data_IF_878597763874
#
_entry.id   IF_878597763874
#
_cell.length_a   1.000
_cell.length_b   1.000
_cell.length_c   1.000
_cell.angle_alpha   90.00
_cell.angle_beta   90.00
_cell.angle_gamma   90.00
#
_symmetry.space_group_name_H-M   'P 1'
#
loop_
_entity.id
_entity.type
_entity.pdbx_description
1 polymer ?
#
# COMPACT_ATOMS: atom_id res chain seq x y z
N UNK A 1 -8.11 -13.30 9.86
CA UNK A 1 -7.28 -12.85 10.72
C UNK A 1 -6.78 -11.37 10.07
N UNK A 2 -6.24 -11.18 8.91
CA UNK A 2 -6.02 -9.73 8.96
C UNK A 2 -6.89 -8.95 8.44
N UNK A 3 -8.11 -9.61 8.12
CA UNK A 3 -9.95 -8.55 8.10
C UNK A 3 -9.93 -8.20 9.41
N UNK A 4 -9.98 -9.12 9.77
CA UNK A 4 -10.26 -8.46 11.95
C UNK A 4 -9.47 -7.29 12.01
N UNK A 5 -8.02 -7.59 11.89
CA UNK A 5 -6.97 -6.75 12.34
C UNK A 5 -7.35 -5.22 11.58
N UNK A 6 -7.64 -5.46 10.12
CA UNK A 6 -7.56 -3.93 9.69
C UNK A 6 -9.40 -3.34 10.22
N UNK A 7 -10.35 -4.05 10.42
CA UNK A 7 -11.49 -3.88 10.65
C UNK A 7 -11.23 -2.88 12.28
N UNK A 8 -10.35 -3.96 12.93
CA UNK A 8 -10.20 -3.44 14.59
C UNK A 8 -9.07 -1.60 14.53
N UNK A 9 -8.66 -1.61 13.58
CA UNK A 9 -7.97 -0.59 13.14
C UNK A 9 -8.94 0.58 12.74
N UNK A 10 -9.50 0.37 11.74
CA UNK A 10 -10.38 1.39 11.11
C UNK A 10 -11.27 1.67 12.15
N UNK A 11 -11.67 1.16 12.85
CA UNK A 11 -12.61 1.44 13.97
C UNK A 11 -12.37 2.30 15.07
N UNK A 12 -10.92 1.81 15.68
CA UNK A 12 -10.38 2.42 16.79
C UNK A 12 -10.03 4.06 16.18
N UNK A 13 -9.92 4.30 14.54
CA UNK A 13 -9.43 5.48 14.51
C UNK A 13 -10.50 6.47 13.93
N UNK A 14 -11.79 5.62 13.77
CA UNK A 14 -12.90 6.36 13.92
C UNK A 14 -13.21 6.85 12.05
N UNK A 15 -12.44 5.66 11.23
CA UNK A 15 -12.30 5.75 9.57
C UNK A 15 -13.69 5.09 9.15
N UNK A 16 -13.99 4.27 9.82
CA UNK A 16 -15.50 3.53 9.38
C UNK A 16 -16.69 3.74 10.38
N UNK A 17 -17.74 3.72 10.31
CA UNK A 17 -18.81 2.82 11.03
C UNK A 17 -18.67 1.74 11.26
N UNK A 18 -19.43 0.98 12.02
CA UNK A 18 -19.04 -0.58 12.17
C UNK A 18 -20.17 -1.11 11.50
N UNK A 19 -21.52 -0.42 11.46
CA UNK A 19 -22.51 -1.28 10.39
C UNK A 19 -21.90 -1.31 9.03
N UNK A 20 -20.99 -0.12 8.39
CA UNK A 20 -20.77 -0.73 7.32
C UNK A 20 -19.56 -1.41 7.43
N UNK A 21 -18.98 -1.55 8.14
CA UNK A 21 -17.35 -2.74 8.32
C UNK A 21 -18.13 -3.80 8.18
N UNK A 22 -19.33 -4.36 9.18
CA UNK A 22 -19.62 -5.57 8.98
C UNK A 22 -20.47 -5.91 7.85
N UNK A 23 -21.10 -4.61 7.08
CA UNK A 23 -21.47 -5.24 5.44
C UNK A 23 -20.63 -5.51 5.01
N UNK A 24 -19.50 -4.86 5.00
CA UNK A 24 -18.10 -5.07 4.27
C UNK A 24 -16.71 -6.47 4.22
N UNK A 25 -17.52 -6.45 5.46
CA UNK A 25 -16.97 -8.29 6.01
C UNK A 25 -17.68 -9.36 5.73
N UNK A 26 -19.19 -8.94 5.78
CA UNK A 26 -20.11 -9.92 4.91
C UNK A 26 -19.86 -10.49 3.62
N UNK A 27 -19.79 -9.36 2.84
CA UNK A 27 -19.58 -9.35 1.50
C UNK A 27 -18.11 -10.21 0.97
N UNK A 28 -16.82 -9.55 2.02
CA UNK A 28 -15.66 -9.91 1.32
C UNK A 28 -16.24 -11.95 1.68
N UNK A 29 -16.68 -11.78 2.73
CA UNK A 29 -16.43 -13.17 3.11
C UNK A 29 -17.05 -14.43 1.93
N UNK A 30 -18.64 -13.55 1.52
CA UNK A 30 -19.51 -14.22 0.54
C UNK A 30 -19.11 -14.33 -0.67
N UNK A 31 -17.92 -13.60 -1.46
CA UNK A 31 -17.15 -13.25 -2.73
C UNK A 31 -15.67 -13.45 -2.67
N UNK A 32 -15.64 -13.83 -1.77
CA UNK A 32 -14.14 -14.52 -1.26
C UNK A 32 -12.97 -13.57 -2.05
N UNK A 33 -13.93 -12.26 -1.47
CA UNK A 33 -12.90 -11.13 -1.76
C UNK A 33 -11.53 -10.53 -0.21
N UNK A 34 -10.62 -9.51 -0.63
CA UNK A 34 -10.03 -8.88 0.83
C UNK A 34 -11.10 -8.01 0.99
N UNK A 35 -10.98 -7.79 2.05
CA UNK A 35 -11.34 -6.58 3.43
C UNK A 35 -11.48 -5.19 2.21
N UNK A 36 -9.92 -4.72 2.36
CA UNK A 36 -9.66 -3.48 1.92
C UNK A 36 -10.37 -3.52 0.49
N UNK A 37 -9.84 -3.98 -0.61
CA UNK A 37 -10.77 -4.18 -1.96
C UNK A 37 -12.08 -4.02 -1.83
N UNK A 38 -12.83 -4.23 -0.94
CA UNK A 38 -14.43 -4.00 -0.91
C UNK A 38 -15.05 -2.77 -0.28
N UNK A 39 -13.99 -2.62 1.13
CA UNK A 39 -14.46 -0.85 1.34
C UNK A 39 -13.78 -0.08 0.55
N UNK A 40 -13.00 0.05 -0.29
CA UNK A 40 -12.85 1.25 -1.60
C UNK A 40 -13.66 0.82 -2.61
N UNK A 41 -13.94 0.06 -2.85
CA UNK A 41 -15.30 -0.08 -3.98
C UNK A 41 -16.41 -0.17 -3.89
N UNK A 42 -16.73 -0.48 -2.42
CA UNK A 42 -18.13 0.15 -2.37
C UNK A 42 -17.97 1.57 -1.68
N UNK A 43 -16.71 2.31 -1.38
CA UNK A 43 -16.95 3.62 -1.25
C UNK A 43 -17.39 3.40 0.30
N UNK A 44 -16.75 2.77 1.00
CA UNK A 44 -17.08 2.75 2.20
C UNK A 44 -15.72 3.73 3.05
N UNK A 45 -14.27 3.37 2.17
CA UNK A 45 -14.06 4.11 3.14
C UNK A 45 -13.11 4.86 1.50
N UNK A 46 -12.72 5.96 1.27
CA UNK A 46 -11.51 6.44 0.07
C UNK A 46 -10.13 5.61 0.76
N UNK A 47 -9.50 5.00 -0.69
CA UNK A 47 -8.04 4.37 -0.49
C UNK A 47 -7.06 5.47 0.52
N UNK A 48 -7.29 6.81 0.05
CA UNK A 48 -5.72 7.31 0.97
C UNK A 48 -6.42 7.41 2.06
N UNK A 49 -7.37 7.52 2.78
CA UNK A 49 -7.59 7.62 3.97
C UNK A 49 -7.67 5.97 4.80
N UNK A 50 -7.81 5.44 4.07
CA UNK A 50 -7.16 4.02 4.44
C UNK A 50 -6.14 3.41 4.60
N UNK A 51 -5.25 3.79 3.49
CA UNK A 51 -3.69 4.05 3.62
C UNK A 51 -3.08 4.62 4.55
N UNK A 52 -3.30 5.80 4.75
CA UNK A 52 -3.16 6.55 5.88
C UNK A 52 -3.30 6.15 7.11
N UNK A 53 -4.65 5.56 7.62
CA UNK A 53 -5.16 4.74 8.79
C UNK A 53 -3.67 3.73 8.89
N UNK A 54 -4.09 2.85 8.19
CA UNK A 54 -2.84 1.76 8.01
C UNK A 54 -1.31 1.71 8.31
N UNK A 55 -1.14 2.84 7.53
CA UNK A 55 0.19 3.77 7.83
C UNK A 55 0.78 4.10 9.05
N UNK A 56 -0.07 5.13 9.74
CA UNK A 56 -0.19 5.52 11.21
C UNK A 56 0.24 4.57 12.09
N UNK A 57 -0.69 3.42 12.03
CA UNK A 57 -1.23 2.29 12.56
C UNK A 57 0.23 1.58 12.82
N UNK A 58 1.16 1.70 11.48
CA UNK A 58 2.57 0.72 12.03
C UNK A 58 3.61 1.79 11.90
N UNK A 59 3.65 3.11 12.05
CA UNK A 59 4.20 3.98 11.77
C UNK A 59 5.45 4.57 10.87
N UNK A 60 4.45 4.11 9.63
CA UNK A 60 5.33 4.80 7.94
C UNK A 60 4.82 5.75 7.95
N UNK A 61 5.82 6.48 7.48
CA UNK A 61 5.69 7.54 6.82
C UNK A 61 4.23 7.42 5.34
N UNK A 62 3.65 8.72 5.11
CA UNK A 62 2.55 8.41 4.10
C UNK A 62 2.97 9.57 2.92
N UNK A 63 2.75 9.34 1.56
CA UNK A 63 3.18 10.39 0.32
C UNK A 63 1.75 10.29 -0.43
N UNK A 64 1.33 11.35 -0.70
CA UNK A 64 -0.46 10.96 -1.32
C UNK A 64 -0.03 11.33 -2.96
N UNK A 65 1.35 12.02 -3.37
CA UNK A 65 1.73 11.58 -4.76
C UNK A 65 3.33 11.25 -4.92
N UNK A 66 3.84 10.96 -6.04
CA UNK A 66 4.89 10.26 -6.41
C UNK A 66 5.18 10.86 -7.59
N UNK A 67 6.61 11.70 -7.40
CA UNK A 67 7.17 12.71 -9.18
C UNK A 67 8.07 11.34 -9.45
N UNK A 68 6.97 10.96 -10.51
CA UNK A 68 7.92 9.71 -11.93
C UNK A 68 9.55 10.52 -12.17
N UNK A 69 9.41 11.77 -12.39
CA UNK A 69 10.86 12.16 -13.27
C UNK A 69 11.82 12.11 -12.17
N UNK A 70 11.28 11.83 -10.81
CA UNK A 70 12.73 11.85 -9.86
C UNK A 70 13.01 10.47 -9.55
N UNK A 71 12.45 9.67 -9.98
CA UNK A 71 12.80 8.33 -9.86
C UNK A 71 14.22 7.59 -10.29
N UNK A 72 15.12 7.44 -9.94
CA UNK A 72 16.44 6.96 -10.33
C UNK A 72 16.47 5.65 -11.97
N UNK A 73 16.57 5.91 -13.11
CA UNK A 73 16.17 4.66 -13.74
C UNK A 73 16.59 3.49 -13.80
N UNK A 74 18.09 3.40 -12.82
CA UNK A 74 18.72 2.32 -12.16
C UNK A 74 17.50 1.67 -11.44
N UNK A 75 17.07 2.44 -10.66
CA UNK A 75 16.04 1.59 -9.53
C UNK A 75 15.19 0.73 -10.33
N UNK A 76 14.23 1.39 -11.08
CA UNK A 76 12.93 1.25 -12.39
C UNK A 76 13.69 0.27 -12.61
N UNK A 77 14.59 0.19 -13.46
CA UNK A 77 15.10 -1.24 -14.41
C UNK A 77 15.40 -2.79 -13.54
N UNK A 78 15.64 -2.50 -12.02
CA UNK A 78 15.92 -4.04 -11.27
C UNK A 78 14.73 -4.12 -10.76
N UNK A 79 13.67 -3.33 -10.97
CA UNK A 79 12.21 -4.21 -10.69
C UNK A 79 11.29 -4.47 -11.75
N UNK A 80 11.03 -6.05 -11.83
CA UNK A 80 9.91 -6.23 -13.29
C UNK A 80 8.95 -5.39 -12.80
N UNK A 81 8.40 -4.97 -14.07
CA UNK A 81 7.09 -4.16 -13.92
C UNK A 81 5.84 -5.30 -13.41
N UNK A 82 5.60 -6.14 -14.12
CA UNK A 82 4.72 -6.80 -13.15
C UNK A 82 4.32 -7.14 -12.32
N UNK A 83 5.96 -7.11 -11.32
CA UNK A 83 5.85 -7.31 -9.78
C UNK A 83 5.38 -6.36 -9.29
N UNK A 84 6.07 -5.09 -9.35
CA UNK A 84 5.53 -3.82 -9.60
C UNK A 84 3.88 -3.39 -9.55
N UNK A 85 3.24 -3.75 -10.30
CA UNK A 85 2.10 -3.72 -10.57
C UNK A 85 1.40 -4.29 -9.51
N UNK A 86 1.49 -5.68 -9.52
CA UNK A 86 0.82 -6.80 -8.81
C UNK A 86 0.21 -6.10 -7.54
N UNK A 87 1.66 -6.19 -6.91
CA UNK A 87 1.80 -5.83 -5.72
C UNK A 87 1.94 -4.28 -4.89
N UNK A 88 1.82 -3.52 -5.99
CA UNK A 88 1.45 -1.85 -5.79
C UNK A 88 2.37 -1.39 -4.92
N UNK A 89 3.79 -1.58 -5.19
CA UNK A 89 5.23 -1.05 -4.67
C UNK A 89 6.04 -0.76 -6.08
N UNK A 90 7.22 0.05 -5.92
CA UNK A 90 7.96 0.92 -6.21
C UNK A 90 8.93 2.14 -5.58
N UNK A 91 10.40 1.42 -6.64
CA UNK A 91 11.23 2.19 -5.61
C UNK A 91 11.46 3.31 -6.14
N UNK A 92 11.51 4.42 -5.16
CA UNK A 92 11.09 5.81 -5.76
C UNK A 92 12.59 6.94 -5.23
N UNK A 93 12.96 6.61 -4.06
CA UNK A 93 14.51 7.36 -4.35
C UNK A 93 15.81 6.68 -3.59
N UNK A 94 16.74 7.55 -3.76
CA UNK A 94 18.22 6.61 -3.05
C UNK A 94 17.77 7.97 -1.46
N UNK A 95 18.67 7.38 -0.76
CA UNK A 95 18.64 8.24 0.75
C UNK A 95 20.04 7.43 0.97
N UNK A 96 20.74 7.90 0.54
CA UNK A 96 22.59 6.82 0.93
C UNK A 96 22.46 5.46 0.52
N UNK A 97 22.96 5.02 1.78
CA UNK A 97 22.49 3.25 1.33
C UNK A 97 21.04 2.65 1.62
N UNK A 98 20.08 3.53 1.80
CA UNK A 98 19.03 3.19 2.00
C UNK A 98 18.14 3.64 0.19
N UNK A 99 17.17 2.65 0.05
CA UNK A 99 16.44 3.05 -0.96
C UNK A 99 14.90 2.72 -0.52
N UNK A 100 14.07 4.13 -0.73
CA UNK A 100 12.76 4.58 -0.48
C UNK A 100 11.94 3.77 -1.68
N UNK A 101 11.23 3.15 -0.53
CA UNK A 101 9.94 2.02 -1.69
C UNK A 101 8.48 2.73 -1.32
N UNK A 102 7.60 2.99 -2.12
CA UNK A 102 6.44 3.29 -2.04
C UNK A 102 5.77 1.92 -2.20
N UNK A 103 4.77 1.79 -1.07
CA UNK A 103 4.08 0.51 -0.85
C UNK A 103 1.97 0.89 -0.89
N UNK A 104 1.20 0.34 -1.29
CA UNK A 104 -0.30 0.82 -1.51
C UNK A 104 -0.66 -0.27 0.17
N UNK A 105 -0.03 -1.13 0.79
CA UNK A 105 -0.28 -1.91 1.65
C UNK A 105 0.46 -2.21 2.89
N UNK A 106 0.53 -1.11 3.48
CA UNK A 106 1.89 -0.97 4.64
C UNK A 106 1.34 -2.01 5.75
N UNK A 107 0.81 -3.56 5.30
CA UNK A 107 0.43 -4.44 6.43
C UNK A 107 1.03 -5.48 5.81
N UNK A 108 1.43 -5.73 4.36
CA UNK A 108 2.06 -6.81 4.27
C UNK A 108 3.70 -6.64 3.31
N UNK A 109 4.59 -7.17 4.20
CA UNK A 109 5.56 -7.00 4.24
C UNK A 109 6.17 -8.18 3.22
N UNK A 110 5.06 -8.86 2.53
CA UNK A 110 5.97 -10.00 1.64
C UNK A 110 6.88 -9.25 0.22
N UNK A 111 5.98 -8.55 -0.34
CA UNK A 111 6.46 -7.69 -1.45
C UNK A 111 7.81 -7.16 -1.06
N UNK A 112 7.86 -6.25 0.02
CA UNK A 112 9.18 -5.56 0.70
C UNK A 112 10.61 -6.83 0.80
N UNK A 113 10.30 -7.74 1.32
CA UNK A 113 11.37 -8.48 1.19
C UNK A 113 11.98 -8.96 0.27
N UNK A 114 11.02 -9.38 -0.92
CA UNK A 114 11.83 -9.65 -2.25
C UNK A 114 12.44 -8.68 -2.63
N UNK A 115 11.75 -7.54 -2.77
CA UNK A 115 12.08 -6.40 -3.64
C UNK A 115 14.14 -5.74 -2.81
N UNK A 116 13.36 -6.19 -1.35
CA UNK A 116 15.12 -6.34 -0.62
C UNK A 116 15.84 -6.76 -1.33
N UNK A 117 15.79 -8.13 -1.78
CA UNK A 117 16.49 -8.77 -1.74
C UNK A 117 17.20 -8.67 -3.58
N UNK A 118 15.56 -8.27 -4.07
CA UNK A 118 16.04 -7.45 -5.91
C UNK A 118 17.51 -6.47 -6.39
N UNK A 119 16.84 -5.46 -5.48
CA UNK A 119 17.73 -4.82 -4.82
C UNK A 119 19.18 -4.51 -4.50
N UNK A 120 19.14 -5.45 -3.52
CA UNK A 120 20.36 -5.87 -2.85
C UNK A 120 20.63 -4.80 -1.78
N UNK A 121 20.09 -3.31 -1.46
CA UNK A 121 19.77 -2.69 -0.44
C UNK A 121 18.71 -2.96 0.79
N UNK A 122 19.14 -1.92 1.87
CA UNK A 122 18.35 -1.69 2.96
C UNK A 122 16.97 -0.82 2.39
N UNK A 123 15.66 -1.02 2.34
CA UNK A 123 14.52 0.07 2.34
C UNK A 123 13.91 0.20 3.64
N UNK A 124 13.51 1.78 2.90
CA UNK A 124 12.81 2.75 3.71
C UNK A 124 11.67 3.03 3.16
N UNK A 125 10.53 2.03 3.69
CA UNK A 125 9.21 2.18 3.25
C UNK A 125 8.33 2.86 3.08
N UNK A 126 7.74 3.91 2.12
CA UNK A 126 6.29 4.51 2.89
C UNK A 126 5.45 4.36 2.61
N UNK A 127 4.36 4.65 2.87
CA UNK A 127 2.57 4.27 2.68
C UNK A 127 2.56 5.39 1.22
N UNK A 128 1.82 4.63 0.14
CA UNK A 128 1.35 5.62 -1.06
C UNK A 128 0.24 4.84 -1.09
N UNK A 129 -1.15 5.75 -1.54
CA UNK A 129 -2.21 5.27 -2.99
C UNK A 129 -1.48 4.35 -4.10
N UNK A 130 -2.40 3.29 -4.32
CA UNK A 130 -2.59 2.69 -5.47
C UNK A 130 -2.43 3.33 -6.56
N UNK A 131 -3.62 4.20 -6.54
CA UNK A 131 -3.24 5.39 -8.05
C UNK A 131 -2.19 5.57 -7.88
N UNK A 132 -1.33 6.67 -6.90
CA UNK A 132 -0.71 7.20 -7.24
C UNK A 132 0.83 6.21 -7.83
N UNK A 133 0.64 4.82 -7.04
CA UNK A 133 1.89 3.95 -7.47
C UNK A 133 1.52 3.35 -8.91
N UNK A 134 0.70 3.30 -9.14
CA UNK A 134 0.08 2.82 -10.67
C UNK A 134 0.91 3.86 -11.67
N UNK A 135 0.10 5.28 -11.37
CA UNK A 135 0.27 6.42 -12.58
C UNK A 135 2.19 6.22 -12.73
N UNK A 136 2.94 6.71 -11.59
CA UNK A 136 4.08 6.51 -11.46
C UNK A 136 4.89 5.46 -12.57
N UNK A 137 4.46 4.21 -12.41
CA UNK A 137 4.79 2.68 -13.16
C UNK A 137 4.32 3.13 -14.64
N UNK A 138 3.36 3.47 -14.73
CA UNK A 138 2.88 4.01 -16.12
C UNK A 138 3.70 4.86 -17.35
N UNK A 139 3.79 5.87 -16.13
CA UNK A 139 5.12 7.17 -16.82
C UNK A 139 6.51 6.45 -17.47
#
# INVERSE_FOLDING_TARGET
>A
MQTSYLGEILLRRGAIEEEKLQEAIATARDRGLELSDVLVATHAIEEEALVRALADEVGMPFLGRIDHEKIPEDLIEKVPINFARQHHILPIARLGDLVRVAVADPLDTFPLDDLRALLGQPIDPVAAPSEAIDDAINR
#
